data_IF_478692827266
#
_entry.id   IF_478692827266
#
_cell.length_a   1.000
_cell.length_b   1.000
_cell.length_c   1.000
_cell.angle_alpha   90.00
_cell.angle_beta   90.00
_cell.angle_gamma   90.00
#
_symmetry.space_group_name_H-M   'P 1'
#
loop_
_entity.id
_entity.type
_entity.pdbx_description
1 polymer ?
#
# COMPACT_ATOMS: atom_id res chain seq x y z
N UNK A 1 8.46 8.77 25.52
CA UNK A 1 7.92 7.76 24.05
C UNK A 1 8.32 6.56 24.41
N UNK A 2 7.14 5.98 24.43
CA UNK A 2 6.66 4.34 24.64
C UNK A 2 6.08 3.75 23.24
N UNK A 3 6.62 2.98 22.63
CA UNK A 3 6.12 2.19 21.34
C UNK A 3 6.17 0.57 21.49
N UNK A 4 6.24 0.05 23.10
CA UNK A 4 5.54 -1.32 23.56
C UNK A 4 4.36 -1.33 22.89
N UNK A 5 3.99 -2.51 22.58
CA UNK A 5 2.40 -3.01 22.44
C UNK A 5 1.47 -2.79 23.73
N UNK A 6 0.57 -2.22 23.32
CA UNK A 6 0.02 -2.51 24.19
C UNK A 6 -1.06 -3.78 24.83
N UNK A 7 -1.29 -4.49 26.10
CA UNK A 7 -1.83 -5.51 25.89
C UNK A 7 -2.74 -6.28 25.00
N UNK A 8 -3.58 -4.72 24.73
CA UNK A 8 -4.94 -5.29 23.46
C UNK A 8 -3.99 -5.63 22.42
N UNK A 9 -3.22 -4.76 21.76
CA UNK A 9 -2.02 -5.00 20.48
C UNK A 9 -1.51 -6.29 20.46
N UNK A 10 -1.06 -7.19 21.47
CA UNK A 10 -0.45 -7.97 21.60
C UNK A 10 -1.00 -9.12 21.45
N UNK A 11 -2.43 -8.78 22.59
CA UNK A 11 -3.36 -9.91 22.18
C UNK A 11 -3.99 -10.09 20.30
N UNK A 12 -4.25 -8.84 19.73
CA UNK A 12 -4.38 -9.04 18.20
C UNK A 12 -3.61 -9.26 17.06
N UNK A 13 -1.91 -9.06 17.66
CA UNK A 13 -1.17 -9.46 17.01
C UNK A 13 -0.70 -10.93 16.95
N UNK A 14 -0.85 -11.14 17.91
CA UNK A 14 -1.25 -12.77 18.33
C UNK A 14 -1.75 -13.50 18.05
N UNK A 15 -3.36 -13.35 17.84
CA UNK A 15 -4.23 -13.51 17.12
C UNK A 15 -4.18 -13.77 15.44
N UNK A 16 -3.48 -12.25 15.21
CA UNK A 16 -3.15 -12.65 13.51
C UNK A 16 -2.07 -12.96 12.98
N UNK A 17 -1.34 -13.42 13.45
CA UNK A 17 0.02 -14.68 13.47
C UNK A 17 -0.63 -15.99 13.39
N UNK A 18 -1.62 -16.43 14.20
CA UNK A 18 -1.93 -17.39 14.50
C UNK A 18 -2.96 -18.07 13.24
N UNK A 19 -4.03 -16.62 12.96
CA UNK A 19 -4.69 -16.99 11.81
C UNK A 19 -4.23 -17.08 10.52
N UNK A 20 -3.03 -16.18 10.04
CA UNK A 20 -2.04 -16.75 9.24
C UNK A 20 -1.16 -17.40 9.08
N UNK A 21 -0.60 -18.19 9.81
CA UNK A 21 -0.29 -19.63 10.12
C UNK A 21 -1.23 -20.71 9.42
N UNK A 22 -2.86 -20.38 9.90
CA UNK A 22 -3.85 -21.74 9.57
C UNK A 22 -4.33 -21.37 8.41
N UNK A 23 -4.87 -20.41 8.33
CA UNK A 23 -5.65 -19.87 6.62
C UNK A 23 -4.90 -19.23 5.66
N UNK A 24 -3.60 -18.49 5.87
CA UNK A 24 -3.10 -18.33 4.61
C UNK A 24 -1.96 -18.40 4.14
N UNK A 25 -1.06 -18.59 5.02
CA UNK A 25 0.32 -19.29 4.58
C UNK A 25 0.20 -20.72 3.88
N UNK A 26 -0.29 -21.58 4.37
CA UNK A 26 -0.81 -23.17 3.55
C UNK A 26 -1.47 -22.40 2.21
N UNK A 27 -1.67 -21.07 1.65
CA UNK A 27 -2.27 -20.85 0.18
C UNK A 27 -0.86 -19.76 -0.55
N UNK A 28 -0.18 -19.69 0.39
CA UNK A 28 0.80 -18.81 -0.09
C UNK A 28 1.72 -18.99 -1.34
N UNK A 29 2.01 -20.38 -1.79
CA UNK A 29 2.88 -20.73 -2.78
C UNK A 29 1.99 -20.93 -4.10
N UNK A 30 0.62 -21.58 -3.83
CA UNK A 30 -0.35 -20.98 -5.12
C UNK A 30 -0.46 -20.47 -5.65
N UNK A 31 -0.88 -18.80 -4.37
CA UNK A 31 -0.57 -17.89 -4.85
C UNK A 31 0.35 -17.03 -5.87
N UNK A 32 1.80 -17.43 -5.37
CA UNK A 32 2.70 -17.19 -6.14
C UNK A 32 2.64 -17.64 -7.68
N UNK A 33 2.22 -19.10 -7.75
CA UNK A 33 2.49 -19.98 -9.10
C UNK A 33 1.02 -19.66 -9.80
N UNK A 34 0.09 -19.79 -8.76
CA UNK A 34 -1.26 -19.98 -9.90
C UNK A 34 -1.72 -18.23 -10.00
N UNK A 35 -1.40 -17.24 -9.77
CA UNK A 35 -1.80 -16.15 -9.15
C UNK A 35 -3.33 -15.74 -8.47
N UNK A 36 -3.38 -14.77 -8.33
CA UNK A 36 -4.84 -14.32 -8.01
C UNK A 36 -6.50 -14.49 -8.33
N UNK A 37 -6.56 -14.60 -9.45
CA UNK A 37 -7.49 -15.28 -10.14
C UNK A 37 -7.82 -16.84 -9.86
N UNK A 38 -7.08 -17.52 -9.40
CA UNK A 38 -6.93 -18.88 -9.59
C UNK A 38 -7.30 -19.41 -7.86
N UNK A 39 -7.02 -18.38 -7.00
CA UNK A 39 -6.99 -18.50 -5.38
C UNK A 39 -8.17 -17.53 -4.62
N UNK A 40 -8.96 -16.85 -5.42
CA UNK A 40 -9.85 -15.95 -4.65
C UNK A 40 -10.37 -16.45 -3.86
N UNK A 41 -11.38 -17.48 -4.51
CA UNK A 41 -12.42 -18.53 -3.18
C UNK A 41 -11.48 -18.55 -2.12
N UNK A 42 -10.31 -19.30 -2.22
CA UNK A 42 -9.38 -19.71 -0.98
C UNK A 42 -9.56 -18.42 -0.06
N UNK A 43 -9.25 -17.03 -0.71
CA UNK A 43 -8.94 -15.64 -0.25
C UNK A 43 -10.15 -15.26 0.62
N UNK A 44 -11.05 -15.66 -0.59
CA UNK A 44 -12.29 -15.17 0.27
C UNK A 44 -12.75 -15.64 1.01
N UNK A 45 -13.02 -17.04 1.29
CA UNK A 45 -13.29 -17.79 2.54
C UNK A 45 -12.09 -17.11 3.63
N UNK A 46 -10.95 -16.62 3.83
CA UNK A 46 -10.45 -17.00 4.97
C UNK A 46 -10.83 -15.43 5.09
N UNK A 47 -11.23 -14.49 4.36
CA UNK A 47 -11.12 -13.13 4.70
C UNK A 47 -12.80 -13.17 5.24
N UNK A 48 -14.04 -14.32 5.16
CA UNK A 48 -15.31 -14.21 5.92
C UNK A 48 -14.54 -14.65 7.54
N UNK A 49 -13.79 -15.88 7.13
CA UNK A 49 -12.76 -16.23 9.02
C UNK A 49 -12.38 -15.32 9.75
N UNK A 50 -11.83 -13.93 8.59
CA UNK A 50 -10.98 -12.72 9.42
C UNK A 50 -12.13 -12.05 10.25
N UNK A 51 -13.71 -11.84 9.29
CA UNK A 51 -14.58 -10.44 9.70
C UNK A 51 -14.66 -11.35 11.24
N UNK A 52 -14.74 -12.53 11.73
CA UNK A 52 -15.22 -13.37 12.76
C UNK A 52 -13.70 -12.84 14.50
N UNK A 53 -12.67 -12.17 13.73
CA UNK A 53 -11.62 -11.80 14.71
C UNK A 53 -11.55 -10.48 15.00
N UNK A 54 -12.56 -9.73 14.70
CA UNK A 54 -12.87 -8.52 15.21
C UNK A 54 -11.60 -7.83 14.37
N UNK A 55 -10.55 -7.75 13.53
CA UNK A 55 -9.47 -7.53 13.09
C UNK A 55 -9.70 -7.10 11.30
N UNK A 56 -10.99 -6.96 10.87
CA UNK A 56 -11.28 -6.95 9.84
C UNK A 56 -11.57 -5.44 9.36
N UNK A 57 -10.75 -4.78 8.55
CA UNK A 57 -10.48 -3.65 8.29
C UNK A 57 -10.17 -2.75 9.24
N UNK A 58 -9.03 -3.23 10.03
CA UNK A 58 -8.71 -2.68 11.80
C UNK A 58 -8.61 -1.26 11.74
N UNK A 59 -8.20 -0.23 11.01
CA UNK A 59 -8.58 1.55 11.00
C UNK A 59 -9.52 1.70 10.67
N UNK A 60 -10.72 1.04 10.30
CA UNK A 60 -11.71 1.86 10.58
C UNK A 60 -12.61 2.09 12.03
N UNK A 61 -13.22 2.81 12.66
CA UNK A 61 -14.37 2.76 13.22
C UNK A 61 -15.03 1.52 14.03
N UNK A 62 -14.80 1.27 15.08
CA UNK A 62 -15.82 0.01 15.65
C UNK A 62 -17.52 0.45 15.02
N UNK A 63 -17.81 1.49 14.97
CA UNK A 63 -19.28 1.91 14.88
C UNK A 63 -19.25 1.21 12.57
N UNK A 64 -18.20 1.75 12.32
CA UNK A 64 -18.21 1.00 10.76
C UNK A 64 -18.05 -0.35 10.52
N UNK A 65 -17.14 -1.09 11.69
CA UNK A 65 -17.50 -2.34 11.89
C UNK A 65 -15.65 -2.56 12.03
N UNK A 66 -15.12 -1.68 11.99
CA UNK A 66 -13.72 -1.89 12.07
C UNK A 66 -12.67 -2.02 13.53
N UNK A 67 -11.53 -2.01 14.15
CA UNK A 67 -11.01 -2.17 15.17
C UNK A 67 -10.63 -0.77 16.05
N UNK A 68 -10.70 0.56 14.98
CA UNK A 68 -11.25 2.01 16.09
C UNK A 68 -9.29 1.83 16.12
N UNK A 69 -8.51 1.68 15.36
CA UNK A 69 -6.85 1.24 15.59
C UNK A 69 -6.06 2.78 15.53
N UNK A 70 -5.43 3.07 16.54
CA UNK A 70 -4.55 4.21 15.99
C UNK A 70 -3.47 3.98 15.04
N UNK A 71 -2.61 4.74 14.38
CA UNK A 71 -2.16 4.98 13.27
C UNK A 71 -0.59 4.05 13.87
N UNK A 72 -0.54 3.74 15.54
CA UNK A 72 0.69 3.73 16.24
C UNK A 72 0.35 2.18 16.30
N UNK A 73 -1.09 1.34 16.66
CA UNK A 73 -1.57 0.24 16.61
C UNK A 73 -1.34 -0.55 15.15
N UNK A 74 -2.02 0.54 14.14
CA UNK A 74 -1.90 0.32 12.84
C UNK A 74 -0.72 -0.16 12.12
N UNK A 75 0.27 0.50 12.81
CA UNK A 75 1.51 0.38 12.24
C UNK A 75 1.99 -1.23 12.77
N UNK A 76 1.96 -1.11 14.12
CA UNK A 76 2.38 -2.64 14.80
C UNK A 76 1.87 -4.22 14.26
N UNK A 77 0.14 -3.75 14.06
CA UNK A 77 -0.77 -4.98 13.33
C UNK A 77 -0.19 -5.32 12.00
N UNK A 78 0.34 -4.45 10.92
CA UNK A 78 0.77 -4.30 9.62
C UNK A 78 1.98 -4.80 9.78
N UNK A 79 2.84 -4.84 10.33
CA UNK A 79 4.14 -5.54 10.48
C UNK A 79 3.73 -6.80 10.24
N UNK A 80 2.78 -7.26 11.60
CA UNK A 80 2.53 -8.84 10.86
C UNK A 80 1.69 -9.20 9.47
N UNK A 81 0.61 -8.38 9.48
CA UNK A 81 0.36 -8.40 8.33
C UNK A 81 1.02 -9.08 6.66
N UNK A 82 1.93 -8.05 7.22
CA UNK A 82 3.23 -7.92 6.22
C UNK A 82 4.16 -9.13 6.13
N UNK A 83 4.15 -10.23 6.99
CA UNK A 83 5.08 -11.13 6.67
C UNK A 83 4.22 -12.44 5.79
N UNK A 84 3.17 -12.00 4.99
CA UNK A 84 2.84 -13.01 4.30
C UNK A 84 2.57 -11.96 2.89
N UNK A 85 2.35 -12.60 1.64
CA UNK A 85 1.66 -11.86 0.66
C UNK A 85 0.27 -11.63 0.67
N UNK A 86 -0.57 -12.83 0.91
CA UNK A 86 -2.22 -12.04 1.24
C UNK A 86 -2.44 -11.37 2.33
N UNK A 87 -1.82 -11.25 4.04
CA UNK A 87 -2.11 -10.85 4.87
C UNK A 87 -3.36 -10.00 4.69
N UNK A 88 -2.50 -8.39 4.31
CA UNK A 88 -3.17 -7.23 4.37
C UNK A 88 -4.90 -7.72 3.59
N UNK A 89 -4.65 -8.10 2.34
CA UNK A 89 -5.84 -8.36 1.62
C UNK A 89 -7.13 -9.49 2.47
N UNK A 90 -6.31 -10.03 3.01
CA UNK A 90 -7.29 -10.89 3.61
C UNK A 90 -7.80 -10.60 4.82
N UNK A 91 -7.50 -9.51 5.80
CA UNK A 91 -8.05 -8.80 6.69
C UNK A 91 -8.29 -7.22 6.01
N UNK A 92 -8.92 -7.03 4.81
CA UNK A 92 -9.30 -5.79 4.64
C UNK A 92 -8.75 -4.91 4.63
N UNK A 93 -7.21 -4.60 4.95
CA UNK A 93 -6.22 -3.31 5.26
C UNK A 93 -5.13 -3.57 4.18
N UNK A 94 -5.54 -3.80 2.53
CA UNK A 94 -4.37 -2.95 1.67
C UNK A 94 -4.76 -2.05 0.88
N UNK A 95 -4.06 -1.77 -0.09
CA UNK A 95 -3.99 -0.30 -0.86
C UNK A 95 -4.50 -1.27 -1.43
N UNK A 96 -5.20 -0.16 -2.76
CA UNK A 96 -5.84 0.94 -2.50
C UNK A 96 -7.09 1.61 -1.26
N UNK A 97 -7.62 0.32 -1.12
CA UNK A 97 -8.70 0.48 -0.62
C UNK A 97 -9.11 0.86 0.98
N UNK A 98 -7.55 0.55 1.81
CA UNK A 98 -7.45 1.27 2.91
C UNK A 98 -7.47 2.96 2.80
N UNK A 99 -6.54 3.30 2.11
CA UNK A 99 -6.84 4.80 1.98
C UNK A 99 -8.00 5.39 0.94
N UNK A 100 -8.88 4.52 0.49
CA UNK A 100 -10.51 4.87 -0.21
C UNK A 100 -11.18 4.59 1.10
N UNK A 101 -11.17 3.67 1.64
CA UNK A 101 -11.79 4.49 3.11
C UNK A 101 -11.49 5.37 3.68
N UNK A 102 -10.57 5.42 4.36
CA UNK A 102 -10.28 6.60 4.79
C UNK A 102 -10.44 7.84 4.33
N UNK A 103 -9.99 8.12 2.98
CA UNK A 103 -10.95 9.22 2.17
C UNK A 103 -12.23 9.42 2.15
N UNK A 104 -13.38 8.19 1.90
CA UNK A 104 -14.59 8.09 1.99
C UNK A 104 -15.11 8.97 3.60
N UNK A 105 -14.69 7.93 4.37
CA UNK A 105 -14.74 8.31 6.11
C UNK A 105 -14.89 9.72 6.49
N UNK A 106 -13.33 10.31 5.79
CA UNK A 106 -13.27 11.83 6.21
C UNK A 106 -13.69 12.91 5.50
N UNK A 107 -13.74 12.78 4.52
CA UNK A 107 -14.47 13.43 3.18
C UNK A 107 -15.52 13.34 2.26
N UNK A 108 -16.38 12.08 2.05
CA UNK A 108 -17.24 11.48 1.40
C UNK A 108 -18.56 12.20 2.44
N UNK A 109 -19.61 12.80 1.44
CA UNK A 109 -20.83 12.57 1.78
C UNK A 109 -21.58 11.51 2.47
N UNK A 110 -22.97 11.74 2.95
CA UNK A 110 -23.64 10.20 3.59
C UNK A 110 -23.85 9.70 2.77
N UNK A 111 -24.15 10.12 1.03
CA UNK A 111 -24.49 9.34 0.28
C UNK A 111 -23.00 9.06 -0.21
N UNK A 112 -22.07 8.55 -0.17
CA UNK A 112 -20.77 8.32 -0.57
C UNK A 112 -20.80 7.04 0.09
N UNK A 113 -20.86 7.81 1.74
CA UNK A 113 -20.85 6.36 2.71
C UNK A 113 -21.66 5.44 2.19
N UNK A 114 -22.95 5.57 2.60
CA UNK A 114 -23.79 4.58 1.95
C UNK A 114 -23.40 3.61 1.39
N UNK A 115 -23.24 4.46 -0.28
CA UNK A 115 -23.28 3.32 -1.34
C UNK A 115 -21.61 2.86 -1.08
N UNK A 116 -20.78 3.39 -0.89
CA UNK A 116 -18.95 2.89 -1.23
C UNK A 116 -18.80 2.46 -0.60
N UNK A 117 -18.52 3.32 1.10
CA UNK A 117 -17.67 3.38 2.33
C UNK A 117 -18.30 1.86 2.79
N UNK A 118 -19.38 1.85 3.13
CA UNK A 118 -20.14 0.97 3.95
C UNK A 118 -19.83 -0.03 3.44
N UNK A 119 -19.91 -0.86 2.15
CA UNK A 119 -19.54 -2.41 1.41
C UNK A 119 -18.21 -2.28 1.38
N UNK A 120 -17.52 -0.87 1.08
CA UNK A 120 -16.00 -1.72 1.10
C UNK A 120 -15.70 -1.93 2.81
N UNK A 121 -16.01 -1.97 3.70
CA UNK A 121 -15.62 -1.73 5.51
C UNK A 121 -15.61 -3.07 5.31
N UNK A 122 -17.29 -3.60 4.56
CA UNK A 122 -17.87 -5.13 5.04
C UNK A 122 -17.13 -5.86 3.99
N UNK A 123 -15.92 -5.42 2.99
CA UNK A 123 -15.73 -6.96 2.16
C UNK A 123 -16.18 -6.99 0.91
N UNK A 124 -17.44 -6.63 0.78
CA UNK A 124 -18.40 -6.72 -0.33
C UNK A 124 -18.10 -6.29 -1.71
N UNK A 125 -17.13 -5.04 -1.70
CA UNK A 125 -16.30 -4.63 -2.59
C UNK A 125 -15.07 -3.93 -2.56
N UNK A 126 -14.25 -3.84 -4.02
CA UNK A 126 -13.33 -3.07 -4.12
C UNK A 126 -13.15 -1.99 -4.50
N UNK A 127 -12.13 -1.40 -4.61
CA UNK A 127 -11.72 0.23 -5.11
C UNK A 127 -10.51 0.22 -5.85
N UNK A 128 -10.49 1.13 -6.24
CA UNK A 128 -9.24 1.13 -7.44
C UNK A 128 -8.88 3.08 -7.35
N UNK A 129 -7.63 3.83 -7.36
CA UNK A 129 -7.26 4.86 -7.17
C UNK A 129 -6.95 5.24 -8.74
N UNK A 130 -7.30 6.32 -9.12
CA UNK A 130 -6.66 6.85 -10.68
C UNK A 130 -5.88 8.11 -10.75
N UNK A 131 -4.95 8.11 -10.44
CA UNK A 131 -3.99 9.21 -10.17
C UNK A 131 -2.90 9.35 -11.71
N UNK A 132 -1.74 8.45 -11.75
CA UNK A 132 -1.24 8.96 -12.39
C UNK A 132 -1.36 8.29 -14.01
N UNK A 133 -0.61 9.15 -14.76
CA UNK A 133 -0.56 8.90 -16.10
C UNK A 133 0.25 8.64 -16.77
N UNK A 134 0.15 7.38 -18.43
CA UNK A 134 1.37 7.41 -19.20
C UNK A 134 2.39 8.77 -19.44
N UNK A 135 1.33 9.82 -19.85
CA UNK A 135 1.90 10.96 -21.17
C UNK A 135 2.24 11.65 -19.34
N UNK A 136 2.37 12.05 -18.53
CA UNK A 136 2.77 12.94 -17.72
C UNK A 136 3.31 12.57 -16.19
N UNK A 137 4.53 12.84 -15.88
CA UNK A 137 4.76 12.64 -14.70
C UNK A 137 4.42 12.71 -13.45
N UNK A 138 4.25 10.95 -13.21
CA UNK A 138 3.71 10.72 -11.53
C UNK A 138 4.51 11.89 -10.48
N UNK A 139 5.73 11.64 -10.91
CA UNK A 139 6.45 12.34 -9.53
C UNK A 139 5.95 13.86 -9.11
N UNK A 140 5.19 14.60 -10.59
CA UNK A 140 4.91 16.13 -10.60
C UNK A 140 3.35 15.93 -10.64
N UNK A 141 2.60 15.72 -9.05
CA UNK A 141 0.89 15.40 -8.91
C UNK A 141 -0.05 16.48 -9.57
N UNK A 142 0.15 17.55 -9.89
CA UNK A 142 0.00 18.82 -10.08
C UNK A 142 -0.68 18.99 -11.59
N UNK A 143 0.28 17.91 -12.60
CA UNK A 143 0.55 17.89 -13.76
C UNK A 143 0.13 16.78 -14.45
N UNK A 144 -1.38 16.79 -14.82
CA UNK A 144 -1.68 15.49 -15.26
C UNK A 144 -3.19 16.27 -16.80
N UNK A 145 -3.09 15.28 -17.41
CA UNK A 145 -3.89 15.21 -18.60
C UNK A 145 -5.70 15.09 -18.36
N UNK A 146 -5.81 14.39 -17.44
CA UNK A 146 -7.23 13.50 -17.53
C UNK A 146 -8.43 14.85 -17.03
N UNK A 147 -8.78 15.18 -17.46
CA UNK A 147 -10.41 16.58 -17.66
C UNK A 147 -11.51 15.89 -16.62
N UNK A 148 -11.82 16.47 -16.25
CA UNK A 148 -13.64 16.74 -16.16
C UNK A 148 -14.22 18.02 -15.86
N UNK A 149 -15.46 18.16 -17.05
CA UNK A 149 -16.23 19.15 -17.37
C UNK A 149 -18.06 19.11 -16.87
N UNK A 150 -18.61 20.21 -15.85
CA UNK A 150 -19.52 19.47 -15.63
C UNK A 150 -20.61 20.43 -16.73
N UNK A 151 -21.41 19.71 -16.97
CA UNK A 151 -22.92 19.73 -18.09
C UNK A 151 -23.57 18.84 -18.10
N UNK A 152 -24.95 19.78 -17.64
CA UNK A 152 -26.00 19.36 -17.86
C UNK A 152 -26.18 18.78 -16.08
N UNK A 153 -25.01 18.99 -15.20
CA UNK A 153 -25.37 18.19 -13.25
C UNK A 153 -24.71 16.94 -13.32
N UNK A 154 -23.79 16.68 -14.61
CA UNK A 154 -23.11 15.63 -14.74
C UNK A 154 -21.65 16.24 -15.24
N UNK A 155 -20.48 15.26 -14.48
CA UNK A 155 -19.08 15.16 -15.05
C UNK A 155 -18.81 14.33 -16.24
N UNK A 156 -18.54 14.72 -17.20
CA UNK A 156 -17.96 14.69 -18.21
C UNK A 156 -16.21 14.42 -18.41
N UNK A 157 -15.81 12.79 -18.02
CA UNK A 157 -14.23 12.44 -18.01
C UNK A 157 -13.79 12.13 -19.12
N UNK A 158 -12.63 12.49 -19.38
CA UNK A 158 -11.86 11.90 -20.40
C UNK A 158 -10.70 12.08 -19.58
N UNK A 159 -9.72 10.68 -20.14
CA UNK A 159 -8.63 10.49 -20.12
C UNK A 159 -7.84 9.81 -20.15
N UNK A 160 -6.89 9.30 -19.71
CA UNK A 160 -5.79 8.13 -19.50
C UNK A 160 -5.04 8.24 -18.06
N UNK A 161 -4.86 6.84 -17.64
CA UNK A 161 -4.78 6.81 -16.17
C UNK A 161 -3.67 5.08 -16.13
N UNK A 162 -2.85 4.87 -15.59
CA UNK A 162 -2.04 3.77 -15.70
C UNK A 162 -1.81 3.54 -14.31
N UNK A 163 -1.36 1.81 -13.98
CA UNK A 163 -0.70 2.02 -12.73
C UNK A 163 -1.78 2.16 -11.52
N UNK A 164 -3.00 1.56 -12.20
CA UNK A 164 -4.46 1.78 -11.40
C UNK A 164 -4.29 0.27 -10.56
N UNK A 165 -4.06 0.15 -9.43
CA UNK A 165 -3.63 -0.92 -8.76
C UNK A 165 -5.15 -1.67 -8.05
N UNK A 166 -5.24 -2.61 -8.59
CA UNK A 166 -6.55 -3.91 -8.16
C UNK A 166 -7.83 -2.94 -9.23
N UNK A 167 -7.53 -2.22 -10.00
CA UNK A 167 -8.35 -1.89 -10.96
C UNK A 167 -9.30 -3.12 -11.45
N UNK A 168 -8.28 -4.47 -12.32
CA UNK A 168 -8.92 -5.30 -12.62
C UNK A 168 -10.24 -5.72 -10.68
N UNK A 169 -11.49 -5.97 -11.21
CA UNK A 169 -12.66 -6.44 -10.44
C UNK A 169 -12.86 -5.38 -9.11
N UNK A 170 -12.36 -4.12 -9.13
CA UNK A 170 -12.99 -2.68 -8.41
C UNK A 170 -14.34 -2.69 -9.08
N UNK A 171 -15.11 -2.14 -7.85
CA UNK A 171 -16.41 -1.65 -8.34
C UNK A 171 -16.38 -0.43 -8.33
N UNK A 172 -15.63 0.54 -7.85
CA UNK A 172 -15.46 2.13 -8.29
C UNK A 172 -14.31 2.60 -8.68
N UNK A 173 -13.97 3.60 -8.71
CA UNK A 173 -12.79 4.35 -9.08
C UNK A 173 -12.99 6.11 -8.01
N UNK A 174 -11.55 5.92 -7.64
CA UNK A 174 -11.53 7.60 -7.16
C UNK A 174 -10.26 8.22 -8.59
N UNK A 175 -10.67 8.78 -9.13
CA UNK A 175 -10.29 9.74 -10.03
C UNK A 175 -9.76 10.83 -9.82
N UNK A 176 -8.36 11.18 -10.18
CA UNK A 176 -8.01 12.79 -10.07
C UNK A 176 -8.12 13.06 -11.64
N UNK A 177 -8.41 14.14 -11.20
CA UNK A 177 -9.06 15.19 -12.86
C UNK A 177 -9.05 16.41 -12.94
N UNK A 178 -8.50 16.96 -13.79
CA UNK A 178 -8.56 18.86 -13.56
C UNK A 178 -9.99 18.88 -14.20
N UNK A 179 -10.40 19.82 -13.17
CA UNK A 179 -11.62 20.56 -12.91
C UNK A 179 -11.35 21.95 -13.31
N UNK A 180 -11.04 22.65 -12.64
CA UNK A 180 -10.21 23.98 -12.54
C UNK A 180 -8.90 24.26 -13.26
N UNK A 181 -8.91 24.30 -14.96
CA UNK A 181 -7.53 24.37 -15.63
C UNK A 181 -6.75 26.11 -15.23
N UNK A 182 -7.67 26.80 -15.15
CA UNK A 182 -7.58 28.61 -15.03
C UNK A 182 -7.03 28.71 -14.02
N UNK A 183 -7.44 28.05 -12.49
CA UNK A 183 -7.35 28.14 -11.21
C UNK A 183 -5.25 28.41 -11.05
N UNK A 184 -4.98 29.40 -10.47
CA UNK A 184 -3.71 29.93 -10.61
C UNK A 184 -2.83 29.62 -9.54
N UNK A 185 -3.28 28.82 -8.87
CA UNK A 185 -2.19 27.87 -7.80
C UNK A 185 -2.89 26.36 -8.58
N UNK A 186 -1.65 25.73 -8.89
CA UNK A 186 -1.37 24.33 -9.68
C UNK A 186 -2.32 23.15 -8.73
N UNK A 187 -2.21 23.68 -7.83
CA UNK A 187 -2.64 23.04 -6.56
C UNK A 187 -3.93 22.79 -6.04
N UNK A 188 -4.77 23.57 -7.01
CA UNK A 188 -5.93 23.71 -7.17
C UNK A 188 -6.86 23.16 -8.25
N UNK A 189 -6.03 22.92 -9.15
CA UNK A 189 -6.57 22.67 -10.50
C UNK A 189 -7.30 21.44 -10.57
N UNK A 190 -7.08 20.49 -9.97
CA UNK A 190 -7.49 19.20 -10.04
C UNK A 190 -8.41 18.28 -8.75
N UNK A 191 -9.69 17.62 -8.73
CA UNK A 191 -10.43 17.38 -7.79
C UNK A 191 -10.49 15.75 -7.83
N UNK A 192 -11.30 15.25 -7.19
CA UNK A 192 -11.70 13.68 -6.68
C UNK A 192 -13.32 13.20 -7.57
N UNK A 193 -12.96 12.78 -8.00
CA UNK A 193 -14.64 12.19 -8.23
C UNK A 193 -14.86 10.56 -8.60
N UNK A 194 -16.06 10.25 -7.87
CA UNK A 194 -15.92 8.71 -7.82
C UNK A 194 -16.77 8.60 -8.79
N UNK A 195 -16.34 7.33 -9.63
CA UNK A 195 -16.78 6.92 -10.93
C UNK A 195 -16.81 5.19 -10.60
N UNK A 196 -18.29 4.33 -10.75
CA UNK A 196 -18.25 3.15 -10.78
C UNK A 196 -17.69 2.59 -11.94
N UNK A 197 -17.15 1.47 -12.37
CA UNK A 197 -16.33 1.25 -12.95
C UNK A 197 -17.04 0.51 -14.36
N UNK A 198 -18.59 0.31 -14.04
CA UNK A 198 -18.96 0.25 -15.19
C UNK A 198 -19.80 1.02 -16.08
N UNK A 199 -19.53 2.07 -15.72
CA UNK A 199 -19.78 3.04 -16.26
C UNK A 199 -19.56 4.02 -17.35
N UNK A 200 -20.22 3.53 -18.82
CA UNK A 200 -19.89 3.87 -20.19
C UNK A 200 -19.04 4.76 -20.56
N UNK A 201 -18.03 3.90 -21.14
CA UNK A 201 -16.67 4.91 -21.66
C UNK A 201 -15.84 4.99 -20.65
N UNK A 202 -15.87 3.64 -19.27
CA UNK A 202 -14.55 3.34 -18.28
C UNK A 202 -14.19 2.11 -18.79
N UNK A 203 -12.93 2.31 -19.84
CA UNK A 203 -12.44 1.12 -20.45
C UNK A 203 -11.04 0.41 -19.35
N UNK A 204 -10.80 -0.48 -18.62
CA UNK A 204 -9.84 -1.78 -18.42
C UNK A 204 -9.24 -2.00 -19.75
N UNK A 205 -8.46 -1.14 -19.81
CA UNK A 205 -7.63 -1.66 -21.29
C UNK A 205 -6.93 -2.73 -21.04
N UNK A 206 -5.98 -3.11 -19.94
CA UNK A 206 -5.05 -4.35 -19.63
C UNK A 206 -4.77 -4.17 -18.27
N UNK A 207 -4.17 -4.80 -17.88
CA UNK A 207 -3.09 -5.05 -16.35
C UNK A 207 -1.80 -4.81 -17.21
N UNK A 208 -0.58 -4.44 -16.56
CA UNK A 208 0.50 -3.69 -16.69
C UNK A 208 1.01 -4.78 -16.33
N UNK A 209 2.22 -5.05 -16.84
CA UNK A 209 3.11 -6.43 -16.30
C UNK A 209 4.05 -5.79 -16.07
N UNK A 210 4.40 -6.06 -14.57
CA UNK A 210 5.54 -5.50 -13.61
C UNK A 210 6.49 -6.51 -13.72
N UNK A 211 7.95 -6.35 -14.01
CA UNK A 211 8.96 -7.18 -13.74
C UNK A 211 8.32 -8.55 -14.15
N UNK A 212 7.80 -9.08 -15.41
CA UNK A 212 6.94 -10.39 -15.71
C UNK A 212 5.52 -10.91 -14.79
N UNK A 213 5.01 -10.18 -14.23
CA UNK A 213 4.14 -10.32 -13.44
C UNK A 213 2.89 -9.56 -13.79
N UNK A 214 2.09 -10.03 -14.50
CA UNK A 214 0.86 -8.88 -14.51
C UNK A 214 -0.11 -8.85 -14.02
N UNK A 215 -0.34 -9.81 -12.91
CA UNK A 215 -1.39 -10.26 -12.21
C UNK A 215 -3.11 -10.09 -12.39
N UNK A 216 -3.60 -10.10 -11.51
CA UNK A 216 -5.27 -9.93 -11.65
C UNK A 216 -5.66 -9.78 -10.24
N UNK A 217 -7.03 -9.42 -10.26
CA UNK A 217 -7.65 -8.90 -9.12
C UNK A 217 -7.40 -7.82 -8.76
N UNK A 218 -7.19 -8.59 -6.95
CA UNK A 218 -6.47 -6.70 -6.10
C UNK A 218 -5.01 -6.74 -6.60
N UNK A 219 -4.27 -7.82 -7.26
CA UNK A 219 -2.56 -7.96 -7.52
C UNK A 219 -2.29 -7.30 -8.72
N UNK A 220 -3.38 -6.93 -9.26
CA UNK A 220 -3.37 -6.15 -11.05
C UNK A 220 -2.48 -4.26 -10.78
N UNK A 221 -2.48 -4.04 -12.18
CA UNK A 221 -2.19 -2.71 -11.75
C UNK A 221 -3.03 -2.12 -13.21
N UNK A 222 -4.13 -1.77 -13.24
CA UNK A 222 -4.63 -1.59 -14.34
C UNK A 222 -4.15 -0.49 -15.14
N UNK A 223 -4.24 -0.46 -16.94
CA UNK A 223 -4.44 0.97 -17.51
C UNK A 223 -6.03 1.16 -17.75
N UNK A 224 -6.33 2.35 -17.72
CA UNK A 224 -7.84 2.52 -17.95
C UNK A 224 -7.89 3.91 -18.92
N UNK A 225 -8.84 3.60 -19.73
CA UNK A 225 -9.20 4.61 -20.47
C UNK A 225 -10.53 5.76 -20.24
N UNK A 226 -10.66 6.69 -19.88
CA UNK A 226 -12.05 7.48 -19.68
C UNK A 226 -12.18 8.10 -20.94
N UNK A 227 -13.38 7.74 -21.73
CA UNK A 227 -13.67 8.33 -23.02
C UNK A 227 -15.44 8.49 -22.95
N UNK A 228 -15.12 9.86 -21.84
CA UNK A 228 -16.63 10.61 -22.06
C UNK A 228 -17.12 10.16 -21.10
N UNK A 229 -16.96 9.77 -20.05
CA UNK A 229 -17.06 8.74 -18.66
C UNK A 229 -18.28 10.10 -17.73
N UNK A 230 -19.67 9.64 -17.90
CA UNK A 230 -20.68 10.62 -17.26
C UNK A 230 -20.86 10.03 -15.41
N UNK A 231 -20.80 10.74 -14.69
CA UNK A 231 -20.96 10.35 -13.43
C UNK A 231 -21.99 12.12 -13.21
N UNK A 232 -22.65 11.66 -12.04
CA UNK A 232 -23.68 12.76 -11.04
C UNK A 232 -22.62 13.79 -10.77
N UNK A 233 -22.88 15.13 -10.80
CA UNK A 233 -22.14 16.27 -9.82
C UNK A 233 -22.27 15.86 -8.09
N UNK A 234 -23.24 15.22 -7.98
CA UNK A 234 -22.39 15.07 -6.30
C UNK A 234 -21.72 13.67 -6.81
N UNK A 235 -20.96 13.13 -7.28
CA UNK A 235 -19.99 12.06 -6.91
C UNK A 235 -18.36 13.08 -6.60
N UNK A 236 -18.95 14.11 -6.63
CA UNK A 236 -17.61 14.83 -6.25
C UNK A 236 -17.28 14.87 -4.85
N UNK A 237 -16.22 14.67 -4.49
CA UNK A 237 -15.63 14.16 -3.26
C UNK A 237 -14.93 15.36 -2.84
N UNK A 238 -15.34 16.25 -1.48
CA UNK A 238 -15.26 17.40 -1.06
C UNK A 238 -15.33 18.28 -1.78
N UNK A 239 -14.67 19.43 -2.27
CA UNK A 239 -14.71 20.27 -2.68
C UNK A 239 -14.40 20.99 -4.29
N UNK A 240 -14.98 21.65 -5.51
CA UNK A 240 -13.90 21.73 -6.40
C UNK A 240 -12.60 22.04 -6.44
N UNK A 241 -11.34 21.50 -7.13
CA UNK A 241 -10.20 22.11 -7.23
C UNK A 241 -9.30 21.84 -5.50
N UNK A 242 -10.17 20.49 -4.92
CA UNK A 242 -10.04 20.36 -3.57
C UNK A 242 -8.70 19.37 -4.00
N UNK A 243 -8.76 18.15 -5.05
CA UNK A 243 -8.47 16.75 -5.16
C UNK A 243 -6.64 16.87 -4.78
N UNK A 244 -6.32 17.60 -5.26
CA UNK A 244 -4.21 17.50 -4.51
C UNK A 244 -4.21 17.57 -3.22
N UNK A 245 -5.39 18.04 -2.09
CA UNK A 245 -5.15 18.29 -0.70
C UNK A 245 -5.87 17.00 -0.34
N UNK A 246 -6.70 16.67 -0.67
CA UNK A 246 -7.49 14.66 -0.30
C UNK A 246 -6.10 14.24 -0.34
N UNK A 247 -5.87 14.17 -1.89
CA UNK A 247 -4.55 12.94 -2.11
C UNK A 247 -3.22 13.30 -1.18
N UNK A 248 -2.99 14.58 -0.71
CA UNK A 248 -1.90 14.38 0.78
C UNK A 248 -2.51 14.07 1.92
N UNK A 249 -3.35 13.98 1.96
CA UNK A 249 -4.05 13.40 3.62
C UNK A 249 -4.47 12.11 3.46
N UNK A 250 -4.62 12.03 1.80
CA UNK A 250 -5.25 10.07 2.09
C UNK A 250 -3.29 9.39 1.90
N UNK A 251 -2.16 9.90 1.29
CA UNK A 251 -1.08 9.73 0.86
C UNK A 251 -0.24 9.58 2.45
N UNK A 252 -0.43 10.64 3.31
CA UNK A 252 0.55 10.40 4.76
C UNK A 252 -0.02 9.45 5.57
N UNK A 253 -0.61 8.90 5.62
CA UNK A 253 -1.20 7.78 6.42
C UNK A 253 -0.46 6.26 5.43
N UNK A 254 -1.06 6.40 4.43
CA UNK A 254 -0.67 5.29 3.65
C UNK A 254 1.11 4.59 3.25
N UNK A 255 1.46 5.88 3.46
CA UNK A 255 3.20 5.77 3.48
C UNK A 255 3.19 5.12 4.62
N UNK A 256 2.86 5.45 6.00
CA UNK A 256 3.36 4.82 6.92
C UNK A 256 2.73 2.95 7.13
N UNK A 257 1.55 2.86 6.57
CA UNK A 257 1.21 1.43 6.14
C UNK A 257 1.79 0.49 5.52
N UNK A 258 2.57 1.43 4.37
CA UNK A 258 3.27 0.82 3.04
C UNK A 258 4.73 0.18 3.97
N UNK A 259 5.48 1.05 5.19
CA UNK A 259 6.51 1.35 5.48
C UNK A 259 6.95 0.09 6.42
N UNK A 260 5.34 -0.04 7.26
CA UNK A 260 5.31 -0.79 8.18
C UNK A 260 4.81 -2.58 7.32
N UNK A 261 4.37 -2.63 6.46
CA UNK A 261 4.00 -3.59 5.93
C UNK A 261 5.54 -3.91 5.70
N UNK A 262 6.49 -3.40 5.18
CA UNK A 262 7.51 -3.46 4.17
C UNK A 262 8.57 -4.70 5.76
N UNK A 263 8.34 -3.57 7.06
CA UNK A 263 9.09 -4.11 7.87
C UNK A 263 8.49 -6.02 8.22
N UNK A 264 7.33 -6.08 7.64
CA UNK A 264 6.90 -7.32 7.95
C UNK A 264 7.62 -8.23 7.07
N UNK A 265 7.91 -7.62 5.32
CA UNK A 265 8.15 -8.21 4.62
C UNK A 265 9.94 -9.12 4.98
N UNK A 266 10.51 -7.89 5.70
CA UNK A 266 11.43 -8.08 6.31
C UNK A 266 12.15 -8.78 7.11
N UNK A 267 11.14 -9.37 8.27
CA UNK A 267 11.00 -9.94 9.08
C UNK A 267 10.82 -11.18 8.83
N UNK A 268 10.23 -11.51 7.72
CA UNK A 268 9.69 -12.70 7.52
C UNK A 268 11.00 -13.42 6.72
N UNK A 269 11.55 -12.26 5.38
CA UNK A 269 13.20 -12.77 4.62
C UNK A 269 13.74 -13.04 5.59
N UNK A 270 14.16 -11.94 6.83
CA UNK A 270 15.26 -12.42 7.55
C UNK A 270 15.12 -14.05 7.91
N UNK A 271 13.82 -14.79 8.74
CA UNK A 271 13.49 -15.49 9.05
C UNK A 271 13.95 -16.80 8.07
N UNK A 272 13.39 -16.35 6.53
CA UNK A 272 13.57 -17.52 5.96
C UNK A 272 15.49 -17.49 5.64
N UNK A 273 15.77 -16.32 5.87
CA UNK A 273 17.34 -16.39 5.33
C UNK A 273 17.97 -17.03 6.82
N UNK A 274 17.77 -16.93 7.72
CA UNK A 274 18.46 -17.75 9.12
C UNK A 274 17.90 -19.09 8.92
N UNK A 275 16.42 -19.64 8.58
CA UNK A 275 16.23 -20.70 8.45
C UNK A 275 16.87 -21.72 7.67
N UNK A 276 17.36 -21.13 6.35
CA UNK A 276 18.22 -21.62 5.45
C UNK A 276 19.33 -21.61 5.74
N UNK A 277 19.84 -20.38 6.43
CA UNK A 277 21.59 -20.80 6.83
C UNK A 277 21.45 -21.91 7.80
N UNK A 278 20.65 -22.13 8.61
CA UNK A 278 20.54 -23.30 9.68
C UNK A 278 20.98 -24.70 9.04
N UNK A 279 19.87 -24.65 8.45
CA UNK A 279 19.46 -25.93 7.37
C UNK A 279 20.24 -26.77 6.82
N UNK A 280 20.85 -25.41 5.70
CA UNK A 280 21.56 -25.76 5.08
C UNK A 280 23.44 -26.14 5.03
N UNK A 281 23.52 -27.38 4.62
CA UNK A 281 24.67 -28.17 4.62
C UNK A 281 25.04 -27.42 3.22
N UNK A 282 26.94 -27.32 3.27
CA UNK A 282 27.82 -27.23 2.06
C UNK A 282 28.62 -28.47 2.06
N UNK A 283 28.64 -29.08 3.20
CA UNK A 283 29.67 -30.61 3.56
C UNK A 283 29.19 -30.58 4.72
N UNK A 284 29.29 -31.90 4.58
CA UNK A 284 28.51 -32.74 5.89
C UNK A 284 29.04 -32.23 7.20
N UNK A 285 28.42 -31.90 7.84
CA UNK A 285 28.52 -30.99 9.09
C UNK A 285 28.45 -29.52 9.40
N UNK A 286 28.84 -28.63 8.06
CA UNK A 286 29.02 -27.79 7.67
C UNK A 286 27.71 -26.51 7.27
N UNK A 287 27.39 -26.24 8.09
CA UNK A 287 26.15 -25.59 7.84
C UNK A 287 26.83 -24.06 6.92
N UNK A 288 25.45 -24.05 6.34
CA UNK A 288 25.81 -22.24 5.57
C UNK A 288 26.18 -21.66 6.27
N UNK A 289 25.23 -21.13 7.56
CA UNK A 289 25.35 -20.02 8.53
C UNK A 289 26.69 -19.89 9.57
N UNK A 290 27.91 -21.30 9.13
CA UNK A 290 28.77 -21.13 9.34
C UNK A 290 30.06 -20.34 9.15
N UNK A 291 29.75 -19.32 7.69
CA UNK A 291 30.17 -18.78 6.93
C UNK A 291 29.92 -17.13 7.39
N UNK A 292 31.09 -16.58 7.37
CA UNK A 292 31.20 -15.05 7.93
C UNK A 292 30.62 -13.99 7.42
N UNK A 293 29.96 -14.35 6.19
CA UNK A 293 29.95 -13.40 5.15
C UNK A 293 27.96 -13.33 5.75
N UNK A 294 27.88 -14.69 5.82
CA UNK A 294 26.15 -14.84 5.75
C UNK A 294 25.86 -14.99 7.58
N UNK A 295 26.59 -15.27 8.49
CA UNK A 295 26.35 -14.00 9.76
C UNK A 295 26.78 -12.39 9.44
N UNK A 296 27.32 -11.96 9.09
CA UNK A 296 27.45 -10.63 8.56
C UNK A 296 26.39 -10.04 7.75
N UNK A 297 25.60 -10.82 6.73
CA UNK A 297 24.43 -10.80 6.15
C UNK A 297 23.18 -10.36 7.50
N UNK A 298 23.15 -11.43 8.00
CA UNK A 298 22.16 -11.73 9.09
C UNK A 298 21.75 -10.75 10.19
N UNK A 299 23.45 -10.19 10.55
CA UNK A 299 23.30 -9.44 11.39
C UNK A 299 22.98 -7.59 10.80
N UNK A 300 23.76 -7.32 9.95
CA UNK A 300 23.29 -6.20 9.32
C UNK A 300 21.92 -5.96 8.88
N UNK A 301 20.95 -7.04 8.31
CA UNK A 301 19.74 -6.88 7.83
C UNK A 301 19.20 -6.61 9.38
N UNK A 302 19.34 -7.51 10.66
CA UNK A 302 18.81 -7.54 11.72
C UNK A 302 18.80 -5.89 12.42
N UNK A 303 20.29 -5.25 12.56
CA UNK A 303 20.03 -4.43 12.71
C UNK A 303 19.59 -2.73 11.94
N UNK A 304 19.20 -2.70 10.36
CA UNK A 304 18.99 -2.15 9.79
C UNK A 304 17.16 -2.43 9.57
N UNK A 305 16.72 -3.27 10.14
CA UNK A 305 14.98 -3.64 10.51
C UNK A 305 14.58 -3.15 11.78
N UNK A 306 15.51 -3.21 12.27
CA UNK A 306 15.40 -2.58 13.70
C UNK A 306 15.21 -1.15 13.64
N UNK A 307 16.25 -0.52 13.43
CA UNK A 307 16.63 0.58 13.02
C UNK A 307 15.35 1.67 12.25
N UNK A 308 14.50 0.55 11.21
CA UNK A 308 13.78 1.35 10.00
C UNK A 308 12.32 0.98 10.94
N UNK A 309 12.60 -0.14 11.27
CA UNK A 309 11.05 -0.47 12.47
C UNK A 309 10.86 0.92 13.90
N UNK A 310 12.20 0.91 13.92
CA UNK A 310 11.80 2.06 15.42
C UNK A 310 11.21 3.94 14.75
N UNK A 311 11.85 3.89 13.64
CA UNK A 311 11.70 4.77 12.72
C UNK A 311 9.85 5.21 12.17
N UNK A 312 9.79 4.02 11.96
CA UNK A 312 8.13 4.39 11.75
C UNK A 312 7.24 4.18 12.51
N UNK A 313 7.61 3.52 13.73
CA UNK A 313 6.63 3.66 14.84
C UNK A 313 6.89 4.93 15.78
N UNK A 314 7.94 5.59 15.85
CA UNK A 314 8.37 6.92 15.89
C UNK A 314 6.84 7.69 14.90
N UNK A 315 7.60 7.63 13.58
CA UNK A 315 6.86 8.46 12.69
C UNK A 315 4.94 8.27 13.36
N UNK A 316 4.61 7.08 13.48
CA UNK A 316 2.93 7.01 13.73
C UNK A 316 2.82 7.81 14.80
N UNK A 317 3.64 7.44 15.76
CA UNK A 317 3.30 8.14 17.18
C UNK A 317 3.11 9.24 17.24
N UNK A 318 3.98 10.34 16.28
CA UNK A 318 4.25 11.53 16.22
C UNK A 318 3.22 12.23 15.64
N UNK A 319 2.42 11.80 14.81
CA UNK A 319 1.19 11.60 14.41
C UNK A 319 0.17 11.82 14.60
N UNK A 320 -0.06 10.87 15.61
CA UNK A 320 -1.48 10.54 16.66
C UNK A 320 -1.10 11.27 18.05
N UNK A 321 -0.09 11.70 18.48
CA UNK A 321 -0.08 12.77 18.75
C UNK A 321 0.05 14.21 18.98
N UNK A 322 0.48 14.78 17.56
CA UNK A 322 0.82 15.96 16.97
C UNK A 322 0.27 16.60 15.96
N UNK A 323 -0.24 15.56 14.70
CA UNK A 323 -0.77 15.53 13.45
C UNK A 323 0.36 15.97 12.44
N UNK A 324 1.67 16.31 12.79
CA UNK A 324 2.52 16.56 12.26
C UNK A 324 3.48 15.61 11.54
N UNK A 325 3.66 15.53 10.34
CA UNK A 325 4.43 14.06 9.39
C UNK A 325 5.10 14.73 8.43
N UNK A 326 5.10 15.66 7.66
CA UNK A 326 5.66 15.95 6.31
C UNK A 326 7.21 15.26 6.14
N UNK A 327 8.06 15.86 7.08
CA UNK A 327 9.74 14.87 7.43
C UNK A 327 9.65 14.11 7.69
N UNK A 328 9.23 13.55 8.98
CA UNK A 328 9.22 12.42 9.18
C UNK A 328 8.85 10.73 8.08
N UNK A 329 7.67 11.22 7.63
CA UNK A 329 7.02 10.30 6.36
C UNK A 329 7.79 10.29 5.24
N UNK A 330 8.44 11.26 5.07
CA UNK A 330 9.21 11.39 3.65
C UNK A 330 10.73 10.48 4.00
N UNK A 331 11.63 10.78 5.26
CA UNK A 331 12.24 9.42 5.90
C UNK A 331 12.06 8.06 5.82
N UNK A 332 11.18 7.88 6.35
CA UNK A 332 10.76 6.47 6.43
C UNK A 332 10.46 5.99 4.78
N UNK A 333 10.04 6.28 3.97
CA UNK A 333 9.79 5.53 2.52
C UNK A 333 10.59 5.94 1.92
N UNK A 334 11.81 6.33 2.03
CA UNK A 334 12.91 6.20 1.03
C UNK A 334 13.45 5.13 1.49
N UNK A 335 13.65 5.53 2.88
CA UNK A 335 15.02 4.73 3.74
C UNK A 335 14.36 3.30 4.27
N UNK A 336 13.25 3.10 4.26
CA UNK A 336 13.02 1.59 4.74
C UNK A 336 12.92 1.13 3.78
N UNK A 337 11.98 1.46 2.54
CA UNK A 337 11.90 0.76 0.87
C UNK A 337 13.62 0.52 0.47
N UNK A 338 14.27 1.46 1.07
CA UNK A 338 15.76 0.70 0.68
C UNK A 338 16.41 -0.19 1.45
N UNK A 339 16.12 -0.65 2.88
CA UNK A 339 16.29 -1.43 3.68
C UNK A 339 15.78 -2.86 3.49
N UNK A 340 14.23 -2.88 3.05
CA UNK A 340 13.63 -3.76 1.96
C UNK A 340 14.36 -4.96 1.16
N UNK A 341 14.99 -3.86 0.41
CA UNK A 341 15.38 -3.99 -0.61
C UNK A 341 16.72 -5.04 -0.66
N UNK A 342 17.50 -4.51 0.11
CA UNK A 342 18.81 -5.36 0.91
C UNK A 342 18.59 -6.11 1.64
N UNK A 343 17.87 -6.48 1.93
CA UNK A 343 17.52 -7.06 3.14
C UNK A 343 17.05 -8.55 2.18
N UNK A 344 15.92 -8.45 1.56
CA UNK A 344 15.74 -9.48 0.44
C UNK A 344 16.43 -9.93 -0.40
N UNK A 345 17.62 -9.20 -0.95
CA UNK A 345 18.78 -9.30 -2.09
C UNK A 345 19.52 -10.02 -1.45
N UNK A 346 19.96 -9.91 -0.23
CA UNK A 346 20.32 -11.13 1.36
C UNK A 346 20.09 -12.49 1.22
N UNK A 347 18.80 -11.96 1.63
CA UNK A 347 17.95 -13.43 1.44
C UNK A 347 17.82 -14.53 0.29
N UNK A 348 17.41 -13.55 -0.94
CA UNK A 348 17.99 -14.53 -1.94
C UNK A 348 18.99 -15.19 -2.27
N UNK A 349 20.33 -14.16 -2.21
CA UNK A 349 22.14 -14.82 -2.06
C UNK A 349 21.80 -16.10 -1.16
N UNK A 350 21.50 -16.12 0.17
CA UNK A 350 21.30 -17.10 0.81
C UNK A 350 21.07 -18.28 0.27
N UNK A 351 19.87 -18.18 -0.28
CA UNK A 351 19.13 -19.40 -0.59
C UNK A 351 19.76 -19.90 -2.12
N UNK A 352 20.59 -18.94 -2.50
CA UNK A 352 21.01 -19.48 -3.66
C UNK A 352 19.65 -19.71 -5.12
N UNK A 353 19.86 -20.51 -5.75
CA UNK A 353 19.09 -20.58 -6.76
C UNK A 353 17.61 -20.60 -6.31
N UNK A 354 17.56 -21.40 -5.38
CA UNK A 354 15.92 -21.30 -4.81
C UNK A 354 15.33 -20.37 -4.28
N UNK A 355 16.08 -19.40 -3.94
CA UNK A 355 15.88 -17.71 -3.54
C UNK A 355 15.30 -16.88 -4.72
N UNK A 356 15.71 -17.54 -6.01
CA UNK A 356 15.08 -17.56 -7.39
C UNK A 356 14.25 -17.86 -8.11
N UNK A 357 13.60 -18.99 -7.61
CA UNK A 357 12.47 -19.77 -7.63
C UNK A 357 11.52 -18.95 -7.05
N UNK A 358 9.88 -19.36 -7.73
CA UNK A 358 8.73 -19.45 -7.01
C UNK A 358 8.48 -20.11 -5.84
N UNK A 359 9.01 -21.30 -5.76
CA UNK A 359 9.05 -22.22 -4.33
C UNK A 359 9.21 -21.30 -2.92
N UNK A 360 9.76 -20.36 -2.61
CA UNK A 360 9.93 -19.70 -1.92
C UNK A 360 9.28 -17.72 -2.13
N UNK A 361 8.49 -16.79 -1.04
CA UNK A 361 8.23 -15.76 -1.20
C UNK A 361 9.29 -14.33 -1.65
N UNK A 362 10.22 -14.92 -1.73
CA UNK A 362 11.59 -14.05 -2.04
C UNK A 362 11.59 -13.29 -3.26
N UNK A 363 11.69 -14.02 -4.09
CA UNK A 363 11.71 -13.29 -6.04
C UNK A 363 10.70 -12.76 -6.00
N UNK A 364 9.36 -13.11 -5.80
CA UNK A 364 7.70 -12.81 -5.59
C UNK A 364 8.11 -10.88 -5.10
N UNK A 365 8.94 -11.26 -4.39
CA UNK A 365 8.89 -9.87 -2.95
C UNK A 365 9.73 -8.78 -3.82
N UNK A 366 10.84 -9.45 -4.00
CA UNK A 366 12.15 -8.62 -4.72
C UNK A 366 11.48 -7.73 -6.31
N UNK A 367 10.73 -8.76 -6.81
CA UNK A 367 10.56 -7.90 -7.95
C UNK A 367 8.88 -7.02 -7.80
N UNK A 368 7.91 -7.59 -6.84
CA UNK A 368 6.59 -6.91 -6.62
C UNK A 368 6.95 -5.29 -5.63
N UNK A 369 7.73 -5.80 -4.62
CA UNK A 369 8.44 -4.54 -3.73
C UNK A 369 9.49 -3.24 -4.14
N UNK A 370 9.94 -4.16 -5.66
CA UNK A 370 11.04 -2.80 -6.29
C UNK A 370 9.96 -2.22 -6.35
N UNK A 371 8.90 -1.38 -6.38
CA UNK A 371 7.84 -0.51 -6.95
C UNK A 371 7.69 0.41 -5.49
N UNK A 372 8.63 -0.07 -4.09
CA UNK A 372 7.90 0.71 -3.22
C UNK A 372 9.43 2.13 -3.19
N UNK A 373 10.18 1.69 -3.98
CA UNK A 373 11.04 3.26 -4.53
C UNK A 373 10.70 4.05 -5.38
N UNK A 374 9.53 3.76 -5.87
CA UNK A 374 8.82 4.44 -6.90
C UNK A 374 7.37 4.79 -6.94
N UNK A 375 6.24 4.05 -6.41
CA UNK A 375 5.16 4.37 -5.90
C UNK A 375 4.67 5.40 -4.82
N UNK A 376 3.65 6.15 -4.41
CA UNK A 376 3.71 7.24 -3.03
C UNK A 376 4.64 8.29 -3.46
N UNK A 377 5.40 8.42 -4.16
CA UNK A 377 6.83 9.62 -4.80
C UNK A 377 7.73 8.78 -4.91
N UNK A 378 8.27 8.67 -5.26
CA UNK A 378 9.83 8.42 -5.77
C UNK A 378 10.92 8.66 -5.03
N UNK A 379 12.17 7.78 -4.37
CA UNK A 379 12.84 8.20 -3.67
C UNK A 379 13.50 9.49 -3.23
N UNK A 380 13.72 10.34 -4.66
CA UNK A 380 14.48 11.20 -5.13
C UNK A 380 13.52 12.49 -4.54
N UNK A 381 11.95 12.17 -5.04
CA UNK A 381 11.07 13.20 -4.31
C UNK A 381 11.00 13.48 -2.62
N UNK A 382 10.87 12.11 -2.09
CA UNK A 382 11.10 12.22 -0.36
C UNK A 382 12.37 12.87 -0.44
N UNK A 383 14.01 12.68 -0.52
CA UNK A 383 14.94 12.91 -0.12
C UNK A 383 14.95 14.57 -0.32
N UNK A 384 14.67 15.22 -1.82
CA UNK A 384 14.52 16.59 -2.24
C UNK A 384 14.12 17.29 -0.83
N UNK A 385 12.55 16.62 -0.56
CA UNK A 385 11.68 17.44 0.65
C UNK A 385 12.32 17.35 2.14
N UNK A 386 13.44 16.14 2.13
CA UNK A 386 13.94 16.20 3.63
C UNK A 386 15.07 17.44 3.86
N UNK A 387 15.92 17.25 2.32
CA UNK A 387 17.31 18.09 2.24
C UNK A 387 16.91 19.68 2.34
N UNK A 388 15.51 20.26 1.13
CA UNK A 388 15.25 21.45 1.44
C UNK A 388 14.22 21.95 2.50
N UNK A 389 14.04 20.77 3.51
CA UNK A 389 13.71 21.71 4.68
C UNK A 389 14.70 21.47 5.62
N UNK A 390 15.94 20.83 5.92
CA UNK A 390 16.91 21.19 6.49
C UNK A 390 17.70 22.35 5.90
N UNK A 391 17.73 22.56 4.37
CA UNK A 391 18.24 23.83 3.91
C UNK A 391 18.28 25.15 4.25
N UNK A 392 16.31 25.08 4.58
CA UNK A 392 15.75 26.20 4.48
C UNK A 392 15.89 26.77 6.50
N UNK A 393 16.47 26.02 7.21
CA UNK A 393 16.57 25.97 8.46
C UNK A 393 18.11 26.87 8.47
N UNK A 394 19.16 26.83 7.53
CA UNK A 394 20.28 27.81 7.50
C UNK A 394 20.13 28.76 6.25
N UNK A 395 18.69 28.48 6.48
CA UNK A 395 18.71 30.32 5.64
C UNK A 395 18.62 29.84 3.71
N UNK A 396 18.48 29.18 3.35
CA UNK A 396 18.27 28.97 2.12
C UNK A 396 17.09 28.76 1.48
N UNK A 397 16.89 29.78 0.33
CA UNK A 397 15.33 29.51 -0.19
C UNK A 397 15.19 28.84 -1.42
N UNK A 398 14.95 27.38 -1.57
CA UNK A 398 14.70 26.41 -1.71
C UNK A 398 13.11 26.09 -2.26
#
# INVERSE_FOLDING_TARGET
>A
MDYAPSDRVTEMTALARAFIAQEVLPHEHFLINRGFKAMVGQLDAARELAKQTGLFAPHMPEQLGGAGLTLLEQAQLSEVLGETIAGHYVFNFQAPDVGNMELLHGHGSEAHKARWLTPLVAGELRSTFLMTEPEFAGSNPVWMGTQATLQDGQWCIRGHKWFATAADGARFAVVMAVTEPDAAQAHQRASMILVPTDTPGFDLVRNVSVMGHEGSGWMSHGEVLLSDVRVPEDHLIGVRGGGFKLAQARLGPGRIHHASRWIGVCNRALHLMCQRAAERELSPGQPLGSKQTVQTWIAESRAEIEAARLMVLQTAWKIDQHGQFREDVSLIKFFVAGVMQRVLDRAIQVHGALGMSDDTPLAFWYAHERASRIYDGPDEVHKTVVARRMLRRYGMQA
#
